data_IF_700469389703
#
_entry.id   IF_700469389703
#
_cell.length_a   1.000
_cell.length_b   1.000
_cell.length_c   1.000
_cell.angle_alpha   90.00
_cell.angle_beta   90.00
_cell.angle_gamma   90.00
#
_symmetry.space_group_name_H-M   'P 1'
#
loop_
_entity.id
_entity.type
_entity.pdbx_description
1 polymer ?
#
# COMPACT_ATOMS: atom_id res chain seq x y z
N UNK A 1 -2.42 -23.47 22.31
CA UNK A 1 -2.35 -23.43 20.94
C UNK A 1 -1.54 -24.45 20.25
N UNK A 2 -2.40 -25.27 19.13
CA UNK A 2 -1.11 -26.10 18.12
C UNK A 2 -0.21 -25.83 17.39
N UNK A 3 1.30 -26.50 17.59
CA UNK A 3 2.35 -26.27 17.15
C UNK A 3 2.00 -25.65 15.88
N UNK A 4 1.11 -25.55 14.86
CA UNK A 4 0.83 -25.71 13.46
C UNK A 4 0.12 -24.03 13.85
N UNK A 5 -0.64 -23.70 14.09
CA UNK A 5 -0.40 -22.35 14.41
C UNK A 5 -0.32 -21.20 15.15
N UNK A 6 1.16 -21.47 16.14
CA UNK A 6 2.23 -20.93 16.35
C UNK A 6 2.97 -20.37 15.12
N UNK A 7 3.48 -21.71 14.65
CA UNK A 7 4.19 -21.42 13.27
C UNK A 7 3.59 -20.58 12.21
N UNK A 8 2.06 -20.51 11.94
CA UNK A 8 1.47 -19.42 11.51
C UNK A 8 1.55 -18.08 11.51
N UNK A 9 2.39 -17.70 13.03
CA UNK A 9 2.58 -16.70 13.08
C UNK A 9 4.01 -16.28 12.81
N UNK A 10 3.94 -15.28 11.52
CA UNK A 10 5.33 -14.51 11.30
C UNK A 10 6.00 -13.59 12.20
N UNK A 11 6.80 -13.78 12.95
CA UNK A 11 7.41 -12.60 14.03
C UNK A 11 8.01 -11.67 12.38
N UNK A 12 8.11 -11.89 11.83
CA UNK A 12 8.69 -11.25 10.76
C UNK A 12 7.93 -9.79 10.05
N UNK A 13 6.50 -10.26 10.36
CA UNK A 13 5.26 -9.00 10.06
C UNK A 13 4.99 -8.03 11.11
N UNK A 14 5.35 -8.25 12.09
CA UNK A 14 4.82 -7.56 13.60
C UNK A 14 5.86 -6.27 13.52
N UNK A 15 7.57 -7.39 13.70
CA UNK A 15 8.60 -6.34 13.43
C UNK A 15 9.05 -5.52 12.03
N UNK A 16 8.25 -5.92 10.81
CA UNK A 16 8.11 -4.58 9.86
C UNK A 16 7.36 -4.02 10.18
N UNK A 17 6.22 -3.99 10.63
CA UNK A 17 4.98 -3.31 10.99
C UNK A 17 5.70 -1.58 12.12
N UNK A 18 6.40 -2.37 13.25
CA UNK A 18 6.83 -1.61 14.18
C UNK A 18 7.54 -0.71 13.47
N UNK A 19 9.08 -1.03 12.55
CA UNK A 19 9.66 -0.48 11.68
C UNK A 19 9.36 0.54 10.50
N UNK A 20 7.95 0.03 9.86
CA UNK A 20 7.13 0.90 9.15
C UNK A 20 6.54 2.28 9.87
N UNK A 21 5.46 2.29 11.05
CA UNK A 21 5.66 2.78 11.78
C UNK A 21 6.41 3.76 12.23
N UNK A 22 7.81 3.30 12.50
CA UNK A 22 9.00 4.24 13.50
C UNK A 22 9.21 4.85 12.24
N UNK A 23 9.10 4.46 10.91
CA UNK A 23 10.05 5.55 9.35
C UNK A 23 8.66 6.90 8.93
N UNK A 24 7.19 6.18 9.25
CA UNK A 24 6.47 7.39 9.24
C UNK A 24 6.61 8.39 10.18
N UNK A 25 6.77 7.83 11.47
CA UNK A 25 7.36 8.81 12.48
C UNK A 25 7.91 9.31 12.47
N UNK A 26 9.46 8.99 12.29
CA UNK A 26 10.50 9.53 10.90
C UNK A 26 10.76 10.82 10.57
N UNK A 27 9.88 10.49 9.25
CA UNK A 27 9.02 11.33 8.38
C UNK A 27 8.55 12.52 8.71
N UNK A 28 7.16 12.34 9.87
CA UNK A 28 6.46 13.51 10.38
C UNK A 28 7.79 14.12 11.25
N UNK A 29 8.24 13.58 11.91
CA UNK A 29 9.72 14.66 12.53
C UNK A 29 10.31 15.20 11.65
N UNK A 30 10.63 14.89 10.84
CA UNK A 30 11.83 15.95 9.66
C UNK A 30 10.32 16.64 8.89
N UNK A 31 9.58 17.02 9.02
CA UNK A 31 8.26 17.80 8.73
C UNK A 31 8.59 17.40 7.19
N UNK A 32 8.17 15.83 6.75
CA UNK A 32 8.33 15.09 5.52
C UNK A 32 6.35 16.06 4.75
N UNK A 33 5.61 16.25 5.55
CA UNK A 33 4.51 16.70 5.44
C UNK A 33 4.33 17.74 4.55
N UNK A 34 5.11 18.92 4.95
CA UNK A 34 5.25 20.15 4.16
C UNK A 34 6.10 19.95 2.96
N UNK A 35 7.22 19.05 2.63
CA UNK A 35 7.51 18.67 1.36
C UNK A 35 6.34 18.00 0.50
N UNK A 36 5.67 17.06 1.01
CA UNK A 36 3.82 16.53 0.43
C UNK A 36 3.52 17.44 -0.31
N UNK A 37 3.03 18.07 0.87
CA UNK A 37 1.86 19.42 1.05
C UNK A 37 2.13 20.19 -0.84
N UNK A 38 3.51 20.33 -0.75
CA UNK A 38 3.93 21.49 -1.49
C UNK A 38 4.42 21.03 -3.10
N UNK A 39 4.71 19.86 -3.08
CA UNK A 39 4.79 18.74 -4.27
C UNK A 39 3.33 18.96 -5.04
N UNK A 40 2.41 18.53 -3.53
CA UNK A 40 1.13 18.31 -4.45
C UNK A 40 0.21 20.03 -4.63
N UNK A 41 0.68 21.06 -4.11
CA UNK A 41 0.29 22.54 -4.44
C UNK A 41 1.33 22.67 -6.17
N UNK A 42 2.21 22.20 -6.43
CA UNK A 42 2.96 22.64 -7.46
C UNK A 42 2.40 21.51 -8.48
N UNK A 43 1.82 20.26 -8.78
CA UNK A 43 0.87 19.47 -9.40
C UNK A 43 -0.50 19.97 -9.67
N UNK A 44 -1.18 20.16 -8.47
CA UNK A 44 -2.43 20.96 -8.57
C UNK A 44 -2.51 21.98 -9.81
N UNK A 45 -2.18 22.83 -9.58
CA UNK A 45 -2.47 23.88 -11.02
C UNK A 45 -2.55 23.40 -12.47
N UNK A 46 -2.10 21.92 -12.46
CA UNK A 46 -2.38 21.85 -14.14
C UNK A 46 -3.30 20.65 -13.82
N UNK A 47 -3.21 20.00 -13.40
CA UNK A 47 -4.14 18.70 -12.92
C UNK A 47 -5.39 18.56 -12.30
N UNK A 48 -5.43 19.86 -11.20
CA UNK A 48 -6.57 19.73 -10.08
C UNK A 48 -6.05 18.72 -9.17
N UNK A 49 -6.61 19.04 -7.64
CA UNK A 49 -6.06 17.95 -6.52
C UNK A 49 -6.25 16.69 -6.89
N UNK A 50 -7.61 16.33 -7.33
CA UNK A 50 -7.70 14.34 -6.91
C UNK A 50 -6.57 13.78 -8.32
N UNK A 51 -6.23 14.81 -9.41
CA UNK A 51 -5.31 14.34 -10.29
C UNK A 51 -3.95 13.99 -10.06
N UNK A 52 -3.60 15.65 -9.21
CA UNK A 52 -2.14 15.78 -8.49
C UNK A 52 -1.82 14.43 -7.64
N UNK A 53 -2.46 14.38 -6.51
CA UNK A 53 -2.96 12.98 -5.71
C UNK A 53 -2.75 12.14 -6.32
N UNK A 54 -3.45 11.62 -7.44
CA UNK A 54 -3.22 10.73 -8.06
C UNK A 54 -1.69 10.02 -8.84
N UNK A 55 -1.25 11.12 -9.82
CA UNK A 55 -0.37 11.10 -10.14
C UNK A 55 0.78 11.18 -8.69
N UNK A 56 0.65 11.32 -8.06
CA UNK A 56 2.01 11.52 -6.88
C UNK A 56 1.79 9.92 -6.48
N UNK A 57 1.08 9.50 -5.83
CA UNK A 57 0.57 8.27 -5.25
C UNK A 57 0.81 7.20 -6.59
N UNK A 58 0.98 7.48 -7.57
CA UNK A 58 1.24 5.84 -9.08
C UNK A 58 2.84 6.41 -9.12
N UNK A 59 3.23 7.51 -8.72
CA UNK A 59 4.52 7.75 -9.21
C UNK A 59 5.49 7.02 -7.93
N UNK A 60 4.84 6.53 -6.57
CA UNK A 60 6.05 6.52 -5.31
C UNK A 60 5.15 5.13 -5.10
N UNK A 61 4.47 4.78 -5.33
CA UNK A 61 4.24 3.83 -5.14
C UNK A 61 5.07 2.27 -4.96
N UNK A 62 5.31 2.33 -6.95
CA UNK A 62 6.18 1.27 -6.91
C UNK A 62 7.71 1.35 -6.10
N UNK A 63 8.11 2.25 -5.93
CA UNK A 63 9.33 2.05 -4.81
C UNK A 63 8.92 2.68 -3.67
N UNK A 64 7.60 2.38 -2.84
CA UNK A 64 7.82 2.66 -1.32
C UNK A 64 6.84 1.84 -1.43
N UNK A 65 6.99 1.07 -0.01
CA UNK A 65 6.20 -0.11 0.71
C UNK A 65 4.58 0.72 0.71
N UNK A 66 3.54 0.17 0.09
CA UNK A 66 2.20 0.78 0.48
C UNK A 66 1.49 1.11 1.22
N UNK A 67 1.98 0.13 2.51
CA UNK A 67 1.04 0.59 3.80
C UNK A 67 2.05 1.62 4.44
N UNK A 68 3.71 2.04 4.19
CA UNK A 68 4.56 3.42 4.57
C UNK A 68 3.76 4.58 3.68
N UNK A 69 3.59 4.11 2.09
CA UNK A 69 3.31 5.36 1.69
C UNK A 69 2.02 6.59 2.10
N UNK A 70 0.50 4.73 2.35
CA UNK A 70 -0.52 5.58 3.14
C UNK A 70 -0.21 6.39 4.56
N UNK A 71 0.60 5.82 5.62
CA UNK A 71 1.08 6.26 6.65
C UNK A 71 1.67 7.57 6.54
N UNK A 72 1.96 8.10 5.57
CA UNK A 72 2.83 9.41 5.11
C UNK A 72 2.25 10.47 4.39
N UNK A 73 1.30 10.00 3.71
CA UNK A 73 0.79 10.95 2.53
C UNK A 73 -1.02 10.66 2.95
N UNK A 74 -1.52 10.05 3.70
CA UNK A 74 -3.04 10.60 4.20
C UNK A 74 -3.40 10.97 5.14
N UNK A 75 -2.56 11.54 5.94
CA UNK A 75 -2.80 12.78 6.85
C UNK A 75 -2.82 14.21 6.08
N UNK A 76 -1.42 14.67 5.46
CA UNK A 76 -1.67 15.78 5.02
C UNK A 76 -2.30 15.97 3.75
N UNK A 77 -2.35 14.89 3.12
CA UNK A 77 -3.50 14.62 2.28
C UNK A 77 -5.05 15.30 2.64
N UNK A 78 -5.52 14.86 4.05
CA UNK A 78 -6.58 15.38 4.31
C UNK A 78 -6.31 16.67 5.09
N UNK A 79 -5.70 16.85 5.30
CA UNK A 79 -5.50 18.41 6.35
C UNK A 79 -5.35 19.17 5.27
N UNK A 80 -4.61 18.95 3.72
CA UNK A 80 -4.41 19.64 2.72
C UNK A 80 -6.34 19.82 2.07
N UNK A 81 -7.05 18.75 2.06
CA UNK A 81 -8.18 18.84 1.41
C UNK A 81 -9.08 19.77 2.65
N UNK A 82 -9.25 19.69 3.59
CA UNK A 82 -9.73 21.04 4.51
C UNK A 82 -9.49 22.16 4.56
N UNK A 83 -8.09 22.58 4.22
CA UNK A 83 -7.51 23.81 3.79
C UNK A 83 -8.05 24.30 2.82
N UNK A 84 -8.37 23.51 1.78
CA UNK A 84 -8.90 23.99 0.30
C UNK A 84 -10.38 23.90 0.26
N UNK A 85 -11.36 23.54 1.68
CA UNK A 85 -12.80 23.61 1.39
C UNK A 85 -13.39 22.62 0.61
N UNK A 86 -12.21 21.63 0.10
CA UNK A 86 -12.85 20.28 -0.76
C UNK A 86 -13.01 18.87 0.16
N UNK A 87 -13.57 18.18 -0.19
CA UNK A 87 -13.66 16.73 0.46
C UNK A 87 -13.19 15.87 0.68
N UNK A 88 -12.17 15.36 1.93
CA UNK A 88 -11.25 14.63 1.88
C UNK A 88 -11.32 13.37 1.17
N UNK A 89 -12.64 13.26 0.99
CA UNK A 89 -13.42 11.35 0.58
C UNK A 89 -12.53 10.84 -0.61
N UNK A 90 -12.99 11.83 -1.80
CA UNK A 90 -12.45 11.61 -3.09
C UNK A 90 -10.87 11.38 -3.02
N UNK A 91 -10.54 12.38 -2.54
CA UNK A 91 -8.67 12.25 -2.65
C UNK A 91 -7.99 11.62 -2.04
N UNK A 92 -8.64 10.68 -0.86
CA UNK A 92 -8.18 9.35 -0.14
C UNK A 92 -8.16 8.09 -0.71
N UNK A 93 -9.66 8.15 -1.92
CA UNK A 93 -9.70 7.23 -2.29
C UNK A 93 -8.82 7.23 -3.84
N UNK A 94 -8.75 8.22 -4.37
CA UNK A 94 -7.82 8.39 -5.52
C UNK A 94 -6.27 7.90 -5.03
N UNK A 95 -5.70 7.96 -3.73
CA UNK A 95 -5.03 7.50 -3.25
C UNK A 95 -4.51 6.12 -2.57
N UNK A 96 -5.43 5.26 -1.98
CA UNK A 96 -6.01 4.04 -1.62
C UNK A 96 -6.10 3.64 -3.08
N UNK A 97 -6.46 3.63 -4.03
CA UNK A 97 -6.79 2.89 -4.91
C UNK A 97 -5.48 3.04 -5.87
N UNK A 98 -4.65 4.06 -6.20
CA UNK A 98 -3.91 4.15 -7.13
C UNK A 98 -2.41 3.55 -5.91
N UNK A 99 -2.47 3.48 -4.62
CA UNK A 99 -1.64 2.91 -3.99
C UNK A 99 -1.65 1.17 -4.41
N UNK A 100 -2.58 0.60 -4.28
CA UNK A 100 -2.67 -0.57 -4.54
C UNK A 100 -2.65 -0.94 -5.58
N UNK A 101 -3.08 -0.27 -6.56
CA UNK A 101 -2.90 -0.69 -7.83
C UNK A 101 -0.91 -0.52 -8.61
N UNK A 102 -0.47 0.91 -8.29
CA UNK A 102 0.62 1.04 -8.53
C UNK A 102 2.04 0.74 -7.76
N UNK A 103 2.02 -0.01 -6.98
CA UNK A 103 2.46 -0.66 -5.85
C UNK A 103 2.98 -2.23 -6.51
N UNK A 104 1.58 -2.49 -7.01
CA UNK A 104 1.69 -3.78 -7.95
C UNK A 104 2.70 -4.23 -9.16
N UNK A 105 3.68 -2.98 -9.08
CA UNK A 105 4.23 -2.97 -10.58
C UNK A 105 5.44 -3.36 -10.86
N UNK A 106 6.08 -3.47 -8.91
CA UNK A 106 7.43 -3.69 -8.15
C UNK A 106 7.71 -4.87 -7.91
N UNK A 107 8.04 -5.55 -7.55
CA UNK A 107 8.18 -6.61 -6.15
C UNK A 107 8.36 -6.17 -4.74
N UNK A 108 8.62 -4.57 -4.29
CA UNK A 108 8.94 -4.25 -3.68
C UNK A 108 7.60 -3.38 -2.96
N UNK A 109 6.76 -2.88 -4.06
CA UNK A 109 5.65 -1.70 -3.81
C UNK A 109 4.79 -2.45 -2.44
N UNK A 110 4.92 -4.00 -2.67
CA UNK A 110 3.48 -4.73 -2.10
C UNK A 110 4.39 -5.54 -0.84
N UNK A 111 4.06 -6.43 0.17
CA UNK A 111 4.69 -7.12 0.76
C UNK A 111 3.99 -8.49 0.50
N UNK A 112 2.65 -8.76 -0.46
CA UNK A 112 2.52 -9.90 -0.93
C UNK A 112 3.31 -9.97 -2.01
N UNK A 113 3.84 -8.93 -3.17
CA UNK A 113 4.67 -8.96 -4.28
C UNK A 113 6.48 -9.65 -3.57
N UNK A 114 6.91 -9.05 -2.49
CA UNK A 114 7.96 -9.58 -1.68
C UNK A 114 7.61 -11.11 -1.89
N UNK A 115 6.66 -11.17 -1.03
CA UNK A 115 6.54 -12.99 -1.22
C UNK A 115 6.14 -13.79 -2.28
N UNK A 116 5.57 -13.15 -3.66
CA UNK A 116 5.51 -13.81 -4.79
C UNK A 116 7.08 -13.75 -5.55
N UNK A 117 7.73 -12.50 -5.31
CA UNK A 117 8.87 -12.43 -6.23
C UNK A 117 9.91 -13.63 -4.92
N UNK A 118 10.42 -13.72 -4.10
CA UNK A 118 10.99 -14.68 -3.52
C UNK A 118 10.52 -16.02 -3.68
N UNK A 119 9.02 -16.50 -3.11
CA UNK A 119 9.11 -17.66 -3.52
C UNK A 119 9.34 -18.46 -5.06
N UNK A 120 9.01 -17.42 -5.83
CA UNK A 120 8.46 -18.01 -7.67
C UNK A 120 10.48 -17.94 -8.07
N UNK A 121 11.18 -17.07 -7.75
CA UNK A 121 12.39 -16.56 -8.11
C UNK A 121 12.30 -16.28 -9.40
N UNK A 122 11.22 -15.47 -9.42
CA UNK A 122 10.77 -14.11 -10.68
C UNK A 122 11.80 -13.56 -11.01
N UNK A 123 12.36 -13.16 -11.71
CA UNK A 123 13.62 -12.02 -12.05
C UNK A 123 12.96 -10.79 -11.98
N UNK A 124 13.40 -9.51 -11.25
CA UNK A 124 13.25 -8.22 -11.05
C UNK A 124 12.36 -7.66 -12.63
N UNK A 125 13.47 -7.83 -13.70
CA UNK A 125 12.88 -6.91 -15.15
C UNK A 125 11.64 -7.78 -15.64
N UNK A 126 11.71 -9.12 -15.19
CA UNK A 126 10.44 -9.75 -15.71
C UNK A 126 9.30 -9.88 -14.76
N UNK A 127 9.34 -9.68 -13.26
CA UNK A 127 8.71 -8.96 -12.54
C UNK A 127 7.54 -7.80 -13.04
N UNK A 128 8.51 -7.06 -13.64
CA UNK A 128 7.89 -5.52 -13.84
C UNK A 128 7.32 -5.96 -15.08
N UNK A 129 7.82 -6.35 -16.34
CA UNK A 129 7.99 -6.26 -17.64
C UNK A 129 6.17 -7.59 -17.28
N UNK A 130 5.83 -8.43 -16.80
CA UNK A 130 4.91 -9.27 -16.19
C UNK A 130 3.55 -8.09 -15.89
N UNK A 131 3.94 -6.85 -14.92
CA UNK A 131 2.85 -6.51 -14.31
C UNK A 131 2.75 -4.97 -15.11
N UNK A 132 3.17 -4.33 -15.59
CA UNK A 132 2.84 -2.98 -16.27
C UNK A 132 1.79 -2.62 -17.34
N UNK A 133 1.56 -4.06 -18.39
CA UNK A 133 0.29 -3.17 -18.90
C UNK A 133 -0.80 -3.38 -17.95
N UNK A 134 -1.11 -4.24 -17.27
CA UNK A 134 -2.51 -3.99 -16.16
C UNK A 134 -2.50 -2.91 -15.08
N UNK A 135 -0.85 -2.93 -14.44
CA UNK A 135 -0.62 -1.79 -13.97
C UNK A 135 -1.38 -0.32 -14.68
N UNK A 136 -0.55 -0.25 -15.58
CA UNK A 136 -1.20 1.15 -16.59
C UNK A 136 -2.82 0.99 -16.99
N UNK A 137 -2.88 -0.20 -17.70
CA UNK A 137 -4.59 -0.11 -17.64
C UNK A 137 -5.96 -0.45 -16.69
N UNK A 138 -5.54 -0.61 -15.33
CA UNK A 138 -5.97 -0.57 -14.23
C UNK A 138 -5.92 1.17 -13.64
N UNK A 139 -4.98 1.39 -14.08
CA UNK A 139 -4.93 3.14 -12.99
C UNK A 139 -5.43 3.92 -14.26
N UNK A 140 -5.37 3.67 -15.70
CA UNK A 140 -6.18 4.79 -16.34
C UNK A 140 -7.48 4.12 -16.01
N UNK A 141 -8.27 3.35 -15.99
CA UNK A 141 -9.70 2.84 -15.40
C UNK A 141 -9.93 3.70 -14.30
N UNK A 142 -8.95 3.68 -13.26
CA UNK A 142 -9.18 4.00 -12.04
C UNK A 142 -9.24 5.82 -12.27
N UNK A 143 -8.70 6.45 -13.07
CA UNK A 143 -8.36 7.87 -13.20
C UNK A 143 -9.84 7.86 -14.26
N UNK A 144 -10.07 7.58 -15.05
CA UNK A 144 -11.67 7.78 -15.54
C UNK A 144 -13.10 7.47 -14.56
N UNK A 145 -12.32 6.54 -13.56
CA UNK A 145 -13.60 6.31 -12.88
C UNK A 145 -13.59 7.42 -11.70
N UNK A 146 -12.58 7.93 -11.38
CA UNK A 146 -12.31 9.24 -10.30
C UNK A 146 -12.93 10.50 -11.09
N UNK A 147 -12.68 10.56 -12.75
CA UNK A 147 -13.70 11.66 -13.17
C UNK A 147 -14.78 12.72 -12.37
N UNK A 148 -15.40 12.18 -12.41
CA UNK A 148 -16.89 12.85 -12.34
C UNK A 148 -16.59 13.69 -10.55
N UNK A 149 -15.34 13.17 -9.85
CA UNK A 149 -15.05 13.67 -8.77
C UNK A 149 -13.83 15.01 -8.56
N UNK A 150 -13.33 14.97 -9.76
CA UNK A 150 -12.15 15.65 -10.29
C UNK A 150 -12.70 17.79 -10.08
N UNK A 151 -14.28 17.11 -10.32
CA UNK A 151 -14.33 19.07 -10.59
C UNK A 151 -15.06 19.16 -9.41
N UNK A 152 -14.99 19.04 -8.08
CA UNK A 152 -14.85 20.05 -6.68
C UNK A 152 -13.87 21.36 -6.93
N UNK A 153 -14.97 22.33 -6.40
CA UNK A 153 -14.90 23.90 -6.57
C UNK A 153 -13.18 24.16 -5.72
N UNK A 154 -12.53 24.63 -6.48
CA UNK A 154 -11.32 25.47 -6.18
C UNK A 154 -11.27 26.40 -4.97
N UNK A 155 -10.71 26.89 -4.12
CA UNK A 155 -11.12 27.53 -3.41
C UNK A 155 -9.72 28.22 -3.68
N UNK A 156 -9.64 29.33 -4.72
CA UNK A 156 -8.57 30.11 -4.72
C UNK A 156 -7.94 31.31 -3.25
N UNK A 157 -7.41 29.86 -2.43
CA UNK A 157 -6.08 30.33 -1.01
C UNK A 157 -5.12 29.93 -1.70
N UNK A 158 -4.39 30.69 -1.87
CA UNK A 158 -2.67 30.31 -2.14
C UNK A 158 -1.96 30.16 -1.12
N UNK A 159 -2.20 28.90 -1.16
CA UNK A 159 -1.16 27.61 0.26
C UNK A 159 0.21 27.99 -0.97
N UNK A 160 0.26 29.60 -0.35
CA UNK A 160 1.72 29.73 -1.18
C UNK A 160 3.01 28.18 -1.46
N UNK A 161 3.54 28.34 -2.41
CA UNK A 161 4.24 27.48 -3.00
C UNK A 161 5.44 27.88 -2.73
N UNK A 162 5.87 28.09 -1.39
CA UNK A 162 7.42 28.47 -1.12
C UNK A 162 8.49 27.43 -2.17
N UNK A 163 9.54 27.86 -2.06
CA UNK A 163 10.33 26.78 -2.21
C UNK A 163 9.97 25.43 -1.87
N UNK A 164 10.12 24.39 -2.80
CA UNK A 164 10.29 22.66 -2.31
C UNK A 164 11.38 22.84 -1.59
N UNK A 165 11.06 22.52 0.22
CA UNK A 165 11.89 22.22 1.02
C UNK A 165 13.41 21.25 1.15
N UNK A 166 13.76 20.87 1.65
CA UNK A 166 14.83 20.36 1.70
C UNK A 166 14.49 18.71 1.21
N UNK A 167 15.42 18.41 0.10
CA UNK A 167 15.03 16.73 -0.28
C UNK A 167 15.17 15.84 0.23
N UNK A 168 15.85 16.18 1.73
CA UNK A 168 16.02 15.55 2.60
C UNK A 168 14.64 13.90 3.39
N UNK A 169 13.53 14.50 2.79
CA UNK A 169 12.34 13.70 2.88
C UNK A 169 12.61 12.84 1.45
N UNK A 170 12.59 13.24 0.67
CA UNK A 170 12.72 12.32 -0.47
C UNK A 170 13.85 11.29 -0.54
N UNK A 171 14.99 11.72 -0.21
CA UNK A 171 16.14 11.07 0.20
C UNK A 171 16.14 10.19 1.56
N UNK A 172 15.52 10.23 2.30
CA UNK A 172 15.02 9.39 3.36
C UNK A 172 14.37 8.00 3.09
N UNK A 173 13.49 8.72 2.11
CA UNK A 173 12.38 7.19 1.62
C UNK A 173 13.11 6.62 0.52
N UNK A 174 13.99 7.36 -0.45
CA UNK A 174 14.80 6.17 -0.80
C UNK A 174 15.95 5.75 -0.62
N UNK A 175 16.88 5.98 0.66
CA UNK A 175 17.39 5.40 1.82
C UNK A 175 16.55 4.42 2.08
N UNK A 176 15.84 4.24 2.82
CA UNK A 176 14.58 3.03 3.44
C UNK A 176 14.09 1.82 2.07
N UNK A 177 13.93 2.65 1.00
CA UNK A 177 13.78 1.47 0.36
C UNK A 177 14.95 0.57 -0.27
N UNK A 178 16.24 1.51 -0.47
CA UNK A 178 17.31 1.12 -1.34
C UNK A 178 17.91 -0.09 -0.15
N UNK A 179 17.56 0.15 0.95
CA UNK A 179 17.85 -0.29 2.31
C UNK A 179 16.98 -2.05 1.95
N UNK A 180 15.54 -1.90 1.81
CA UNK A 180 15.23 -3.26 2.23
C UNK A 180 15.12 -3.75 0.72
N UNK A 181 15.67 -3.52 -0.52
CA UNK A 181 16.09 -4.15 -1.66
C UNK A 181 17.44 -4.79 -1.53
N UNK A 182 18.32 -3.87 -0.75
CA UNK A 182 19.41 -4.89 -1.02
C UNK A 182 19.78 -6.06 0.20
N UNK A 183 18.84 -6.00 1.38
CA UNK A 183 18.35 -6.92 1.87
C UNK A 183 17.53 -8.19 1.40
N UNK A 184 16.69 -7.69 0.63
CA UNK A 184 16.10 -8.50 -0.17
C UNK A 184 17.15 -9.32 -1.05
N UNK A 185 17.10 -8.60 -2.15
CA UNK A 185 18.51 -9.19 -3.04
C UNK A 185 19.55 -10.14 -2.70
N UNK A 186 19.99 -9.88 -1.71
CA UNK A 186 20.91 -10.74 -0.31
C UNK A 186 20.39 -12.14 0.04
N UNK A 187 18.91 -12.20 -0.17
CA UNK A 187 18.46 -13.51 0.51
C UNK A 187 17.73 -13.14 2.17
N UNK A 188 18.41 -11.88 2.92
CA UNK A 188 17.88 -11.49 3.90
C UNK A 188 16.43 -11.35 4.16
N UNK A 189 15.82 -11.16 5.59
CA UNK A 189 14.41 -11.13 5.75
C UNK A 189 14.11 -9.24 5.83
N UNK A 190 13.14 -8.78 4.77
CA UNK A 190 13.07 -7.35 4.47
C UNK A 190 12.67 -6.42 5.72
N UNK A 191 12.45 -7.36 7.17
CA UNK A 191 12.25 -6.18 7.97
C UNK A 191 13.87 -6.00 8.43
N UNK A 192 14.42 -6.52 8.24
CA UNK A 192 16.09 -6.00 8.70
C UNK A 192 16.44 -5.07 7.55
N UNK A 193 15.90 -5.12 6.43
CA UNK A 193 16.19 -3.50 5.60
C UNK A 193 15.20 -2.62 5.85
N UNK A 194 14.62 -2.79 6.47
CA UNK A 194 13.39 -1.73 7.09
C UNK A 194 13.76 -1.18 8.77
N UNK A 195 14.86 -1.99 9.19
CA UNK A 195 15.35 -1.60 10.89
C UNK A 195 16.53 -0.64 10.01
N UNK A 196 17.24 -1.37 9.39
CA UNK A 196 18.37 -0.35 8.86
C UNK A 196 18.02 0.87 8.34
N UNK A 197 17.24 1.25 7.45
CA UNK A 197 16.67 2.30 7.09
C UNK A 197 15.76 3.03 8.18
N UNK A 198 15.25 2.57 9.09
CA UNK A 198 15.02 3.50 10.14
C UNK A 198 16.88 3.82 10.98
N UNK A 199 17.29 2.80 11.35
CA UNK A 199 18.32 3.24 12.33
C UNK A 199 19.07 4.70 11.51
N UNK A 200 19.61 4.35 10.03
CA UNK A 200 19.56 5.49 9.11
C UNK A 200 19.46 6.33 9.31
N UNK A 201 17.66 7.08 9.55
CA UNK A 201 16.81 7.60 9.56
C UNK A 201 17.56 8.67 10.61
N UNK A 202 17.85 8.39 11.56
CA UNK A 202 18.33 9.07 12.92
C UNK A 202 19.81 9.58 12.33
N UNK A 203 20.39 9.04 11.75
CA UNK A 203 22.06 9.49 11.38
C UNK A 203 21.61 10.99 10.30
N UNK A 204 20.47 10.50 9.25
CA UNK A 204 20.26 10.96 8.15
C UNK A 204 19.28 12.59 8.55
N UNK A 205 18.46 11.89 9.33
CA UNK A 205 17.48 13.22 9.39
C UNK A 205 17.82 14.54 10.74
N UNK A 206 19.06 13.55 11.46
CA UNK A 206 19.18 14.35 12.73
C UNK A 206 17.94 14.67 13.98
N UNK A 207 17.19 14.13 13.53
CA UNK A 207 16.33 13.36 14.58
C UNK A 207 16.67 12.72 15.68
N UNK A 208 15.85 13.36 17.29
CA UNK A 208 15.90 12.45 18.65
C UNK A 208 15.00 11.56 18.48
N UNK A 209 15.44 10.61 19.57
CA UNK A 209 14.60 9.72 19.65
C UNK A 209 13.18 10.54 20.54
N UNK A 210 13.45 11.20 21.30
CA UNK A 210 12.15 11.70 21.81
C UNK A 210 11.51 12.49 20.53
N UNK A 211 11.71 13.15 19.33
CA UNK A 211 10.77 13.69 19.06
C UNK A 211 10.19 12.59 17.71
N UNK A 212 10.69 11.42 17.55
CA UNK A 212 10.48 10.07 16.93
C UNK A 212 9.16 9.68 17.97
N UNK A 213 9.32 9.97 18.96
CA UNK A 213 8.81 9.20 20.03
C UNK A 213 7.40 10.02 20.28
N UNK A 214 7.16 11.07 19.95
CA UNK A 214 5.85 11.94 19.99
C UNK A 214 5.40 11.56 18.90
N UNK A 215 5.86 11.36 17.98
CA UNK A 215 5.14 11.02 16.52
C UNK A 215 5.01 9.77 15.87
N UNK A 216 5.24 8.71 17.06
CA UNK A 216 4.75 7.89 17.24
C UNK A 216 3.68 6.71 17.53
N UNK A 217 2.78 6.28 16.52
CA UNK A 217 1.17 6.04 16.81
C UNK A 217 1.45 4.68 17.27
N UNK A 218 1.77 4.36 18.75
CA UNK A 218 1.61 3.27 19.05
C UNK A 218 0.18 2.42 19.12
N UNK A 219 -0.86 3.65 19.56
CA UNK A 219 -2.23 2.90 19.06
C UNK A 219 -2.96 2.20 18.27
N UNK A 220 -2.09 2.68 16.87
CA UNK A 220 -2.89 2.42 15.77
C UNK A 220 -1.82 1.12 15.31
N UNK A 221 -0.69 1.10 15.74
CA UNK A 221 0.16 -0.15 15.53
C UNK A 221 -0.56 -1.32 16.47
N UNK A 222 -0.72 -1.24 17.59
CA UNK A 222 -1.26 -2.50 18.35
C UNK A 222 -2.71 -2.49 17.87
N UNK A 223 -3.60 -1.83 17.77
CA UNK A 223 -4.92 -2.12 16.64
C UNK A 223 -4.45 -3.38 15.67
N UNK A 224 -3.78 -2.66 14.72
CA UNK A 224 -3.16 -3.49 13.29
C UNK A 224 -2.63 -4.75 13.69
N UNK A 225 -1.36 -4.78 14.56
CA UNK A 225 -0.96 -6.05 14.76
C UNK A 225 -1.97 -7.11 15.93
N UNK A 226 -3.03 -6.63 16.34
CA UNK A 226 -4.51 -7.28 16.47
C UNK A 226 -5.21 -7.49 15.19
N UNK A 227 -5.29 -7.06 14.74
CA UNK A 227 -6.36 -7.35 13.57
C UNK A 227 -4.97 -8.19 12.42
N UNK A 228 -3.81 -8.20 11.95
CA UNK A 228 -3.21 -9.42 12.06
C UNK A 228 -2.79 -10.44 12.31
N UNK A 229 -3.08 -10.59 13.42
CA UNK A 229 -3.14 -11.79 14.57
C UNK A 229 -4.44 -12.49 14.33
N UNK A 230 -5.85 -11.89 14.32
CA UNK A 230 -7.05 -11.93 13.56
C UNK A 230 -7.00 -12.75 12.54
N UNK A 231 -6.45 -12.17 11.53
CA UNK A 231 -6.73 -12.52 10.53
C UNK A 231 -5.69 -13.72 9.85
N UNK A 232 -5.04 -13.63 10.33
CA UNK A 232 -3.86 -14.91 10.34
C UNK A 232 -4.14 -16.18 11.21
N UNK A 233 -4.46 -16.02 12.37
CA UNK A 233 -5.93 -17.34 12.79
C UNK A 233 -6.80 -18.04 12.26
N UNK A 234 -7.52 -16.59 11.43
CA UNK A 234 -8.58 -17.14 10.42
C UNK A 234 -8.21 -17.63 8.80
N UNK A 235 -7.24 -17.32 8.29
CA UNK A 235 -6.97 -17.79 7.10
C UNK A 235 -6.60 -19.46 7.46
N UNK A 236 -5.80 -19.51 8.78
CA UNK A 236 -5.29 -20.92 9.09
C UNK A 236 -6.63 -22.02 9.08
N UNK A 237 -7.79 -22.00 9.62
CA UNK A 237 -8.95 -22.15 9.27
C UNK A 237 -9.85 -22.46 7.69
N UNK A 238 -9.48 -21.13 7.44
CA UNK A 238 -9.76 -20.79 5.85
C UNK A 238 -9.17 -21.90 4.85
N UNK A 239 -7.70 -22.04 5.27
CA UNK A 239 -6.81 -22.77 4.28
C UNK A 239 -7.32 -24.25 3.92
N UNK A 240 -7.76 -24.66 4.94
CA UNK A 240 -8.23 -26.42 4.73
C UNK A 240 -9.47 -26.56 3.54
N UNK A 241 -10.12 -25.58 3.74
CA UNK A 241 -11.63 -25.36 2.79
C UNK A 241 -11.32 -25.28 1.63
N UNK A 242 -10.39 -24.26 1.44
CA UNK A 242 -9.62 -23.44 -0.05
C UNK A 242 -8.98 -24.46 -0.41
N UNK A 243 -8.11 -24.86 -0.14
CA UNK A 243 -6.96 -26.25 -0.65
C UNK A 243 -7.52 -26.94 -2.00
N UNK A 244 -8.76 -27.18 -2.05
CA UNK A 244 -9.00 -27.77 -3.43
C UNK A 244 -9.09 -26.95 -4.48
N UNK A 245 -9.63 -25.29 -4.15
CA UNK A 245 -9.55 -23.97 -4.67
C UNK A 245 -8.52 -23.40 -5.29
N UNK A 246 -7.23 -23.78 -4.60
CA UNK A 246 -6.00 -22.95 -4.67
C UNK A 246 -5.00 -23.32 -5.88
N UNK A 247 -5.17 -24.49 -5.85
CA UNK A 247 -4.34 -24.82 -7.52
C UNK A 247 -4.44 -24.18 -8.57
N UNK A 248 -5.48 -23.70 -9.35
CA UNK A 248 -6.05 -23.74 -10.63
C UNK A 248 -5.69 -21.76 -10.29
N UNK A 249 -5.88 -21.20 -9.21
CA UNK A 249 -5.96 -20.21 -9.13
C UNK A 249 -4.12 -19.72 -9.02
N UNK A 250 -3.41 -20.84 -8.19
CA UNK A 250 -1.96 -20.91 -8.40
C UNK A 250 -1.02 -20.93 -9.30
N UNK A 251 -1.60 -21.64 -10.86
CA UNK A 251 -1.62 -21.80 -11.69
C UNK A 251 -1.66 -20.59 -13.03
N UNK A 252 -2.52 -19.49 -12.37
CA UNK A 252 -2.87 -18.15 -12.68
C UNK A 252 -4.16 -18.60 -14.56
N UNK A 253 -4.78 -19.65 -13.84
CA UNK A 253 -5.92 -19.75 -14.55
C UNK A 253 -7.37 -18.83 -14.69
N UNK A 254 -7.14 -18.27 -16.04
CA UNK A 254 -8.01 -16.80 -16.33
C UNK A 254 -9.49 -17.29 -16.67
N UNK A 255 -10.28 -16.63 -16.27
CA UNK A 255 -10.71 -15.43 -15.11
C UNK A 255 -10.35 -15.61 -13.77
N UNK A 256 -10.38 -17.35 -13.38
CA UNK A 256 -9.91 -18.01 -12.26
C UNK A 256 -9.66 -17.48 -11.30
N UNK A 257 -8.21 -16.90 -11.50
CA UNK A 257 -7.13 -16.67 -10.97
C UNK A 257 -7.48 -15.18 -9.98
N UNK A 258 -8.04 -14.19 -10.49
CA UNK A 258 -8.65 -13.26 -10.55
C UNK A 258 -9.68 -13.02 -9.90
N UNK A 259 -10.76 -13.90 -9.62
CA UNK A 259 -12.05 -13.97 -8.88
C UNK A 259 -11.48 -14.84 -7.10
N UNK A 260 -10.76 -15.68 -7.53
CA UNK A 260 -10.40 -16.21 -6.09
C UNK A 260 -9.52 -15.46 -5.44
N UNK A 261 -8.63 -14.44 -5.79
CA UNK A 261 -7.55 -13.16 -5.32
C UNK A 261 -8.99 -12.03 -4.98
N UNK A 262 -9.65 -12.15 -6.07
CA UNK A 262 -11.21 -11.23 -5.24
C UNK A 262 -11.75 -11.23 -3.99
N UNK A 263 -12.24 -12.50 -4.10
CA UNK A 263 -13.41 -13.04 -3.26
C UNK A 263 -12.20 -13.56 -1.68
N UNK A 264 -10.91 -14.00 -1.88
CA UNK A 264 -10.45 -14.47 -0.73
C UNK A 264 -9.54 -13.43 0.27
N UNK A 265 -8.81 -12.42 -0.68
CA UNK A 265 -8.34 -11.01 -0.27
C UNK A 265 -9.62 -10.12 0.65
N UNK A 266 -11.06 -10.57 0.11
CA UNK A 266 -11.74 -9.74 0.69
C UNK A 266 -12.26 -10.16 2.15
N UNK A 267 -12.28 -11.50 2.55
CA UNK A 267 -11.96 -11.91 3.82
C UNK A 267 -10.92 -12.41 4.44
N UNK A 268 -9.58 -12.39 4.10
CA UNK A 268 -8.78 -12.60 5.21
C UNK A 268 -7.92 -11.80 4.48
N UNK A 269 -7.54 -10.81 3.67
CA UNK A 269 -6.66 -9.31 2.87
C UNK A 269 -5.70 -10.11 2.02
N UNK A 270 -5.07 -9.37 1.22
CA UNK A 270 -4.47 -10.08 0.23
C UNK A 270 -3.36 -10.14 0.58
N UNK A 271 -2.45 -10.13 1.50
CA UNK A 271 -1.38 -10.91 1.75
C UNK A 271 -1.07 -12.37 2.29
N UNK A 272 -2.41 -12.14 3.08
CA UNK A 272 -2.42 -13.94 3.48
C UNK A 272 -2.96 -14.49 2.46
N UNK A 273 -3.93 -13.73 1.51
CA UNK A 273 -4.72 -14.46 0.64
C UNK A 273 -3.45 -15.57 -0.69
N UNK A 274 -2.22 -14.51 -0.47
CA UNK A 274 -0.96 -15.03 -1.67
C UNK A 274 -0.13 -15.90 -0.79
N UNK A 275 -0.24 -15.53 0.79
CA UNK A 275 0.48 -17.07 1.47
C UNK A 275 -0.04 -18.09 1.52
N UNK A 276 -1.48 -17.90 1.05
CA UNK A 276 -1.93 -19.52 0.93
C UNK A 276 -2.24 -19.98 -0.48
N UNK A 277 -1.82 -19.59 -1.18
CA UNK A 277 -1.51 -19.82 -2.78
C UNK A 277 -0.21 -20.16 -2.74
N UNK A 278 0.95 -19.49 -2.16
CA UNK A 278 2.41 -20.11 -1.98
C UNK A 278 2.35 -21.57 -1.16
N UNK A 279 1.42 -21.05 -0.29
CA UNK A 279 1.81 -22.46 0.89
C UNK A 279 1.15 -23.85 0.06
N UNK A 280 -0.11 -23.70 -0.31
CA UNK A 280 -0.43 -25.01 -0.71
C UNK A 280 -0.29 -25.42 -2.33
N UNK A 281 0.17 -24.67 -2.74
CA UNK A 281 0.29 -25.16 -4.45
C UNK A 281 1.68 -24.38 -5.13
N UNK A 282 2.50 -23.59 -4.53
CA UNK A 282 3.67 -22.65 -5.22
C UNK A 282 3.16 -21.64 -6.09
N UNK A 283 3.80 -20.87 -6.51
CA UNK A 283 3.42 -20.27 -7.52
C UNK A 283 4.91 -20.38 -8.69
N UNK A 284 4.33 -20.71 -9.87
CA UNK A 284 5.48 -20.40 -11.12
C UNK A 284 5.91 -19.06 -11.42
N UNK A 285 7.41 -18.57 -11.63
CA UNK A 285 8.10 -17.54 -12.18
C UNK A 285 7.34 -16.76 -13.44
N UNK A 286 6.46 -17.55 -14.21
CA UNK A 286 6.06 -17.39 -15.18
C UNK A 286 4.69 -16.36 -14.47
N UNK A 287 3.98 -16.81 -13.77
CA UNK A 287 2.11 -16.35 -13.28
C UNK A 287 2.45 -15.21 -12.08
N UNK A 288 3.61 -15.36 -11.41
CA UNK A 288 3.34 -14.74 -10.11
C UNK A 288 3.54 -12.99 -10.38
N UNK A 289 4.21 -12.59 -11.39
CA UNK A 289 4.16 -11.06 -11.97
C UNK A 289 2.16 -11.12 -12.26
N UNK A 290 1.36 -12.09 -12.62
CA UNK A 290 -0.05 -11.81 -12.75
C UNK A 290 -1.00 -11.88 -11.36
N UNK A 291 -0.72 -12.75 -10.79
CA UNK A 291 -0.88 -13.17 -9.15
C UNK A 291 -1.08 -11.98 -7.95
N UNK A 292 -0.09 -11.26 -8.74
CA UNK A 292 1.00 -10.05 -7.74
C UNK A 292 -0.25 -8.44 -7.95
N UNK A 293 -0.36 -8.75 -8.98
CA UNK A 293 -1.16 -7.67 -10.15
C UNK A 293 -3.41 -8.00 -9.20
N UNK A 294 -3.37 -9.31 -9.61
CA UNK A 294 -4.66 -9.72 -9.00
C UNK A 294 -4.59 -9.24 -7.69
N UNK A 295 -3.45 -9.57 -7.01
CA UNK A 295 -3.44 -9.46 -5.06
C UNK A 295 -3.88 -7.57 -4.87
N UNK A 296 -3.21 -7.57 -5.47
CA UNK A 296 -3.09 -5.90 -5.69
C UNK A 296 -4.30 -4.80 -5.72
N UNK A 297 -5.10 -5.83 -7.33
CA UNK A 297 -6.34 -4.98 -7.71
C UNK A 297 -7.55 -5.79 -6.26
N UNK A 298 -7.48 -6.55 -6.38
CA UNK A 298 -8.50 -7.35 -5.48
C UNK A 298 -8.60 -6.37 -3.89
N UNK A 299 -7.31 -6.09 -3.57
CA UNK A 299 -7.12 -4.55 -2.38
C UNK A 299 -8.43 -3.52 -2.20
N UNK A 300 -8.90 -3.04 -4.02
CA UNK A 300 -9.59 -1.56 -3.97
C UNK A 300 -10.87 -2.53 -3.78
N UNK A 301 -11.15 -3.88 -3.77
CA UNK A 301 -12.59 -4.05 -3.86
C UNK A 301 -13.60 -4.06 -2.51
N UNK A 302 -12.34 -4.16 -1.50
CA UNK A 302 -13.37 -3.94 -0.22
C UNK A 302 -12.18 -3.17 1.13
N UNK A 303 -12.85 -2.66 2.33
CA UNK A 303 -12.22 -2.46 2.99
C UNK A 303 -11.35 -3.12 4.12
N UNK A 304 -11.91 -4.74 3.84
CA UNK A 304 -10.76 -5.45 4.84
C UNK A 304 -9.39 -6.20 3.53
N UNK A 305 -9.58 -6.09 2.12
CA UNK A 305 -9.11 -6.18 1.16
C UNK A 305 -7.84 -6.26 0.96
N UNK A 306 -7.06 -5.14 1.36
CA UNK A 306 -5.94 -4.58 2.04
C UNK A 306 -5.65 -3.53 3.10
N UNK A 307 -4.54 -4.14 3.59
CA UNK A 307 -3.75 -3.29 4.86
C UNK A 307 -3.68 -1.93 4.56
N UNK A 308 -3.41 -1.26 3.58
CA UNK A 308 -3.29 0.25 3.20
C UNK A 308 -4.73 0.55 3.65
N UNK A 309 -5.92 0.29 2.95
CA UNK A 309 -7.26 0.68 3.40
C UNK A 309 -7.45 1.22 4.73
N UNK A 310 -7.78 -0.28 5.52
CA UNK A 310 -7.23 0.01 7.06
C UNK A 310 -6.74 1.33 7.73
N UNK A 311 -5.45 1.09 6.94
CA UNK A 311 -4.52 2.13 7.64
C UNK A 311 -5.09 3.67 7.26
N UNK A 312 -5.72 3.46 5.69
CA UNK A 312 -6.49 4.98 5.61
C UNK A 312 -7.63 5.56 5.95
N UNK A 313 -8.48 4.10 6.50
CA UNK A 313 -10.08 4.76 6.74
C UNK A 313 -9.67 4.93 8.16
N UNK A 314 -8.36 4.02 9.25
CA UNK A 314 -8.34 4.34 10.41
C UNK A 314 -8.05 5.90 10.48
N UNK A 315 -6.85 6.25 9.96
CA UNK A 315 -6.96 7.90 9.96
C UNK A 315 -7.23 8.69 9.04
N UNK A 316 -8.52 8.55 8.11
CA UNK A 316 -9.77 8.75 7.90
C UNK A 316 -10.62 9.38 9.13
N UNK A 317 -11.30 8.21 9.65
CA UNK A 317 -12.00 8.30 10.56
C UNK A 317 -11.43 9.07 12.45
N UNK A 318 -10.51 9.18 12.53
CA UNK A 318 -9.64 9.93 13.54
C UNK A 318 -9.89 11.83 13.14
N UNK A 319 -9.90 11.46 11.60
CA UNK A 319 -9.98 12.91 10.91
C UNK A 319 -11.42 13.10 10.96
N UNK A 320 -12.06 12.60 11.16
CA UNK A 320 -13.99 12.80 10.86
C UNK A 320 -14.04 13.03 9.77
N UNK A 321 -13.48 11.78 8.74
CA UNK A 321 -13.99 12.19 7.24
C UNK A 321 -14.90 10.76 7.37
N UNK A 322 -16.17 11.06 6.19
CA UNK A 322 -16.94 9.67 6.52
C UNK A 322 -16.66 8.74 5.81
N UNK A 323 -16.41 7.57 6.60
CA UNK A 323 -15.72 6.37 6.18
C UNK A 323 -16.79 5.83 5.29
N UNK A 324 -18.03 5.88 5.22
CA UNK A 324 -19.12 4.81 4.28
C UNK A 324 -19.08 5.63 3.38
N UNK A 325 -18.45 7.03 2.67
CA UNK A 325 -18.39 7.52 1.31
C UNK A 325 -17.24 6.85 0.73
N UNK A 326 -16.18 7.17 1.56
CA UNK A 326 -14.76 6.39 1.22
C UNK A 326 -14.81 4.93 0.89
N UNK A 327 -15.44 4.02 1.60
CA UNK A 327 -15.54 2.27 1.31
C UNK A 327 -16.63 2.51 -0.31
N UNK A 328 -17.13 2.92 -0.19
CA UNK A 328 -18.36 2.93 -1.37
C UNK A 328 -17.92 3.25 -2.67
N UNK A 329 -17.38 4.34 -2.97
CA UNK A 329 -16.55 5.12 -3.77
C UNK A 329 -15.64 4.29 -3.99
N UNK A 330 -14.53 3.68 -3.25
CA UNK A 330 -13.38 2.88 -3.31
C UNK A 330 -13.61 1.36 -3.84
N UNK A 331 -14.63 1.09 -3.39
CA UNK A 331 -15.48 -0.18 -3.75
C UNK A 331 -15.82 0.04 -5.90
N UNK A 332 -16.72 1.10 -5.59
CA UNK A 332 -16.72 1.19 -7.28
C UNK A 332 -15.32 1.64 -8.03
N UNK A 333 -14.70 2.26 -7.97
CA UNK A 333 -13.50 2.88 -8.40
C UNK A 333 -12.85 1.44 -8.98
N UNK A 334 -12.87 0.57 -7.80
CA UNK A 334 -12.29 -0.50 -7.45
C UNK A 334 -12.62 -2.14 -8.60
N UNK A 335 -13.63 -1.93 -8.50
CA UNK A 335 -14.39 -3.07 -9.53
C UNK A 335 -14.28 -2.36 -10.77
N UNK A 336 -13.93 -1.55 -11.16
CA UNK A 336 -13.87 -0.69 -12.56
C UNK A 336 -12.39 -0.80 -13.20
N UNK A 337 -11.55 -0.59 -11.81
CA UNK A 337 -10.49 -0.71 -11.75
C UNK A 337 -9.35 -2.17 -12.37
N UNK A 338 -10.48 -3.16 -11.56
CA UNK A 338 -10.10 -4.81 -11.09
C UNK A 338 -10.30 -5.23 -12.92
N UNK A 339 -11.12 -4.62 -13.73
CA UNK A 339 -11.15 -5.33 -15.18
C UNK A 339 -10.02 -6.04 -15.89
N UNK A 340 -8.69 -5.50 -15.53
CA UNK A 340 -7.88 -5.98 -16.11
C UNK A 340 -6.65 -7.00 -15.46
N UNK A 341 -7.10 -7.57 -14.16
CA UNK A 341 -7.54 -9.21 -13.59
C UNK A 341 -8.07 -10.09 -14.44
N UNK A 342 -8.87 -9.87 -14.52
CA UNK A 342 -9.77 -10.77 -15.54
C UNK A 342 -9.62 -11.24 -16.90
N UNK A 343 -8.21 -10.61 -17.25
CA UNK A 343 -8.19 -10.49 -18.50
C UNK A 343 -6.79 -11.48 -18.82
#
# INVERSE_FOLDING_TARGET
MSAPLLAAFDPGIYVSLAFLFGIAAQFRAMDGYSFLRRLLASLEGRLGALYAVALLTFAFSPFILNDVLILILTPPLIKYARQRGVDPAPLVVAEVTLTNIASSLTPIGNPQNILLWTASGVGFESFVLGTWPYVVASAALAAVALYPFSRETRKDEDIGAGPIGPLGAAWYLALVTASVLVFDYAGLPSYLGLGLGFALGFAFTRNDLRGVGREFDLRSLLILCMFVAAVTAASFFIAEVAAPYVAPAAEGAQPYSGLFMAVVSNVISNVPATQLLIRVSGVAAAVAPKIAVEAGLAGNLGPVASFANLLALQMAARSGVKLRKIIILQTLVGIVAFIPALL
#
